data_IF_047741824545
#
_entry.id   IF_047741824545
#
_cell.length_a   1.000
_cell.length_b   1.000
_cell.length_c   1.000
_cell.angle_alpha   90.00
_cell.angle_beta   90.00
_cell.angle_gamma   90.00
#
_symmetry.space_group_name_H-M   'P 1'
#
loop_
_entity.id
_entity.type
_entity.pdbx_description
1 polymer ?
2 branched ?
3 water ?
#
# COMPACT_ATOMS: atom_id res chain seq x y z
N UNK A 1 -12.34 -9.22 -4.68
CA UNK A 1 -13.44 -8.60 -3.99
C UNK A 1 -13.35 -8.74 -2.46
N UNK A 2 -12.76 -9.79 -1.94
CA UNK A 2 -12.64 -9.98 -0.52
C UNK A 2 -11.19 -9.78 -0.08
N UNK A 3 -11.00 -9.41 1.18
CA UNK A 3 -9.67 -9.12 1.72
C UNK A 3 -9.34 -9.94 2.95
N UNK A 4 -8.28 -9.55 3.65
CA UNK A 4 -7.85 -10.26 4.84
C UNK A 4 -7.77 -11.74 4.55
N UNK A 5 -8.21 -12.57 5.49
CA UNK A 5 -8.22 -14.03 5.34
C UNK A 5 -9.20 -14.50 4.25
N UNK A 6 -10.26 -13.74 4.03
CA UNK A 6 -11.22 -14.10 3.01
C UNK A 6 -10.87 -13.48 1.62
N UNK A 7 -9.62 -13.09 1.46
CA UNK A 7 -9.20 -12.47 0.21
C UNK A 7 -7.83 -12.90 -0.24
N UNK A 8 -7.05 -13.45 0.69
CA UNK A 8 -5.70 -13.95 0.46
C UNK A 8 -4.63 -12.87 0.68
N UNK A 9 -4.78 -12.13 1.77
CA UNK A 9 -3.85 -11.07 2.06
C UNK A 9 -4.31 -9.86 1.30
N UNK A 10 -5.24 -10.02 0.36
CA UNK A 10 -5.74 -8.91 -0.47
C UNK A 10 -5.91 -7.64 0.33
N UNK A 11 -5.73 -6.49 -0.32
CA UNK A 11 -5.84 -5.20 0.35
C UNK A 11 -6.89 -4.31 -0.33
N UNK A 12 -7.45 -3.36 0.39
CA UNK A 12 -8.47 -2.48 -0.17
C UNK A 12 -7.71 -1.35 -0.81
N UNK A 13 -8.30 -0.65 -1.79
CA UNK A 13 -7.48 0.44 -2.35
C UNK A 13 -7.62 1.65 -1.41
N UNK A 14 -6.98 2.75 -1.78
CA UNK A 14 -7.06 4.00 -1.01
C UNK A 14 -7.19 3.87 0.50
N UNK A 15 -6.48 2.93 1.10
CA UNK A 15 -6.50 2.73 2.56
C UNK A 15 -7.76 2.20 3.25
N UNK A 16 -8.79 1.94 2.46
CA UNK A 16 -10.06 1.42 2.95
C UNK A 16 -9.78 0.32 3.95
N UNK A 17 -10.59 0.28 5.01
CA UNK A 17 -10.49 -0.70 6.09
C UNK A 17 -11.19 -1.97 5.70
N UNK A 18 -10.55 -3.06 6.06
CA UNK A 18 -11.03 -4.39 5.74
C UNK A 18 -11.47 -5.09 6.99
N UNK A 19 -12.78 -5.02 7.27
CA UNK A 19 -13.36 -5.60 8.49
C UNK A 19 -13.05 -7.06 8.64
N UNK A 20 -13.46 -7.60 9.77
CA UNK A 20 -13.21 -9.01 10.04
C UNK A 20 -14.00 -9.98 9.18
N UNK A 21 -14.99 -9.49 8.47
CA UNK A 21 -15.78 -10.35 7.62
C UNK A 21 -15.22 -10.40 6.19
N UNK A 22 -14.07 -9.76 5.98
CA UNK A 22 -13.44 -9.74 4.67
C UNK A 22 -13.98 -8.72 3.69
N UNK A 23 -14.59 -7.64 4.18
CA UNK A 23 -15.13 -6.62 3.27
C UNK A 23 -14.47 -5.23 3.41
N UNK A 24 -14.44 -4.50 2.29
CA UNK A 24 -13.83 -3.17 2.21
C UNK A 24 -14.75 -1.96 2.43
N UNK A 25 -14.28 -1.01 3.24
CA UNK A 25 -15.05 0.18 3.49
C UNK A 25 -14.40 0.98 4.59
N UNK A 26 -15.09 2.03 5.00
CA UNK A 26 -14.62 2.94 6.03
C UNK A 26 -15.81 3.14 6.95
N UNK A 27 -15.54 3.36 8.24
CA UNK A 27 -16.57 3.57 9.23
C UNK A 27 -16.42 2.65 10.43
N UNK A 28 -16.99 3.05 11.58
CA UNK A 28 -16.92 2.25 12.78
C UNK A 28 -17.10 0.77 12.55
N UNK A 29 -17.91 0.45 11.56
CA UNK A 29 -18.17 -0.94 11.27
C UNK A 29 -16.97 -1.68 10.70
N UNK A 30 -16.34 -1.10 9.69
CA UNK A 30 -15.20 -1.75 9.06
C UNK A 30 -13.86 -1.45 9.71
N UNK A 31 -13.64 -0.20 10.09
CA UNK A 31 -12.39 0.25 10.70
C UNK A 31 -12.20 -0.09 12.13
N UNK A 32 -13.25 -0.58 12.77
CA UNK A 32 -13.21 -0.92 14.18
C UNK A 32 -12.63 -2.27 14.54
N UNK A 33 -13.36 -3.04 15.36
CA UNK A 33 -12.90 -4.36 15.77
C UNK A 33 -12.98 -5.36 14.61
N UNK A 34 -11.94 -6.17 14.49
CA UNK A 34 -11.88 -7.12 13.40
C UNK A 34 -11.26 -6.53 12.13
N UNK A 35 -10.78 -5.29 12.18
CA UNK A 35 -10.12 -4.66 11.02
C UNK A 35 -8.96 -5.61 10.71
N UNK A 36 -8.77 -5.94 9.42
CA UNK A 36 -7.69 -6.85 9.05
C UNK A 36 -6.46 -6.16 8.42
N UNK A 37 -6.68 -5.00 7.79
CA UNK A 37 -5.67 -4.18 7.12
C UNK A 37 -6.35 -2.88 6.70
N UNK A 38 -5.57 -1.86 6.42
CA UNK A 38 -6.15 -0.59 6.00
C UNK A 38 -5.93 0.45 7.09
N UNK A 39 -6.63 1.58 7.02
CA UNK A 39 -6.51 2.65 8.02
C UNK A 39 -7.22 2.32 9.31
N UNK A 40 -6.94 1.15 9.88
CA UNK A 40 -7.61 0.75 11.11
C UNK A 40 -7.64 1.83 12.15
N UNK A 41 -8.40 1.58 13.21
CA UNK A 41 -8.50 2.49 14.34
C UNK A 41 -7.66 1.89 15.42
N UNK A 42 -7.42 0.62 15.22
CA UNK A 42 -6.69 -0.24 16.12
C UNK A 42 -5.31 -0.61 15.50
N UNK A 43 -4.44 0.41 15.37
CA UNK A 43 -3.09 0.31 14.78
C UNK A 43 -2.19 -0.86 15.18
N UNK A 44 -1.91 -1.69 14.18
CA UNK A 44 -1.12 -2.93 14.23
C UNK A 44 0.37 -2.90 14.54
N UNK A 45 0.82 -3.94 15.23
CA UNK A 45 2.22 -4.08 15.64
C UNK A 45 3.13 -4.49 14.50
N UNK A 46 4.43 -4.28 14.65
CA UNK A 46 5.34 -4.70 13.61
C UNK A 46 6.75 -4.80 14.12
N UNK A 47 7.70 -4.98 13.21
CA UNK A 47 9.10 -5.06 13.59
C UNK A 47 9.41 -5.82 14.86
N UNK A 48 10.44 -5.34 15.56
CA UNK A 48 10.93 -5.94 16.81
C UNK A 48 9.82 -6.29 17.77
N UNK A 49 8.92 -5.33 17.95
CA UNK A 49 7.81 -5.49 18.86
C UNK A 49 6.78 -6.48 18.38
N UNK A 50 7.00 -7.09 17.22
CA UNK A 50 6.00 -8.02 16.71
C UNK A 50 6.54 -9.20 15.94
N UNK A 51 7.71 -9.67 16.33
CA UNK A 51 8.31 -10.81 15.64
C UNK A 51 8.67 -10.49 14.20
N UNK A 52 8.72 -9.21 13.87
CA UNK A 52 9.06 -8.81 12.52
C UNK A 52 8.02 -9.11 11.48
N UNK A 53 6.85 -8.50 11.59
CA UNK A 53 5.80 -8.69 10.61
C UNK A 53 5.39 -7.31 10.12
N UNK A 54 5.98 -6.94 8.99
CA UNK A 54 5.77 -5.65 8.33
C UNK A 54 4.32 -5.20 8.32
N UNK A 55 4.12 -3.94 7.94
CA UNK A 55 2.81 -3.35 7.88
C UNK A 55 2.18 -3.52 6.52
N UNK A 56 0.86 -3.80 6.50
CA UNK A 56 0.25 -3.95 5.19
C UNK A 56 0.03 -2.54 4.69
N UNK A 57 -0.50 -2.42 3.48
CA UNK A 57 -0.80 -1.15 2.83
C UNK A 57 0.40 -0.21 2.68
N UNK A 58 1.60 -0.73 2.92
CA UNK A 58 2.91 0.01 2.81
C UNK A 58 3.07 1.12 3.83
N UNK A 59 2.57 0.88 5.04
CA UNK A 59 2.66 1.85 6.09
C UNK A 59 4.05 1.71 6.64
N UNK A 60 4.50 2.73 7.39
CA UNK A 60 5.82 2.78 8.00
C UNK A 60 5.62 2.21 9.35
N UNK A 61 6.58 1.46 9.82
CA UNK A 61 6.51 0.82 11.12
C UNK A 61 7.34 1.64 12.07
N UNK A 62 6.69 2.49 12.84
CA UNK A 62 7.40 3.37 13.77
C UNK A 62 8.38 2.62 14.63
N UNK A 63 9.14 3.39 15.40
CA UNK A 63 10.12 2.83 16.30
C UNK A 63 9.41 2.07 17.41
N UNK A 64 8.30 2.59 17.88
CA UNK A 64 7.61 1.93 18.96
C UNK A 64 6.90 0.65 18.56
N UNK A 65 6.80 0.40 17.26
CA UNK A 65 6.17 -0.81 16.73
C UNK A 65 4.72 -0.76 16.26
N UNK A 66 4.24 0.40 15.83
CA UNK A 66 2.87 0.54 15.35
C UNK A 66 2.84 1.02 13.91
N UNK A 67 1.87 0.52 13.13
CA UNK A 67 1.70 0.87 11.72
C UNK A 67 0.99 2.18 11.44
N UNK A 68 1.64 3.03 10.65
CA UNK A 68 1.04 4.32 10.31
C UNK A 68 1.82 5.08 9.24
N UNK A 69 1.43 6.33 9.06
CA UNK A 69 2.03 7.28 8.14
C UNK A 69 2.07 8.59 8.89
N UNK A 70 3.21 9.26 8.86
CA UNK A 70 3.39 10.53 9.53
C UNK A 70 4.80 10.55 10.08
N UNK A 71 5.27 11.75 10.41
CA UNK A 71 6.63 11.97 10.92
C UNK A 71 6.98 11.08 12.07
N UNK A 72 5.97 10.67 12.82
CA UNK A 72 6.16 9.82 13.99
C UNK A 72 6.40 8.38 13.63
N UNK A 73 5.98 8.00 12.42
CA UNK A 73 6.13 6.61 11.93
C UNK A 73 7.22 6.39 10.91
N UNK A 74 7.08 7.07 9.78
CA UNK A 74 8.05 7.00 8.69
C UNK A 74 9.39 7.61 9.14
N UNK A 75 9.33 8.71 9.90
CA UNK A 75 10.51 9.40 10.37
C UNK A 75 11.56 8.62 11.15
N UNK A 76 12.16 9.28 12.15
CA UNK A 76 13.17 8.68 12.99
C UNK A 76 12.65 7.40 13.62
N UNK A 77 13.54 6.45 13.82
CA UNK A 77 13.12 5.20 14.42
C UNK A 77 12.59 4.18 13.42
N UNK A 78 11.83 4.65 12.42
CA UNK A 78 11.22 3.82 11.37
C UNK A 78 11.94 2.49 11.11
N UNK A 79 11.31 1.38 11.54
CA UNK A 79 11.88 0.03 11.36
C UNK A 79 11.58 -0.62 9.98
N UNK A 80 10.52 -0.16 9.30
CA UNK A 80 10.20 -0.73 8.00
C UNK A 80 9.06 0.01 7.31
N UNK A 81 8.95 -0.07 5.99
CA UNK A 81 7.91 0.62 5.23
C UNK A 81 8.59 1.75 4.46
N UNK A 82 7.88 2.67 3.77
CA UNK A 82 8.56 3.74 3.03
C UNK A 82 9.18 4.75 3.98
N UNK A 83 10.27 4.34 4.65
CA UNK A 83 10.93 5.22 5.60
C UNK A 83 11.55 6.42 4.89
N UNK A 84 11.64 7.56 5.58
CA UNK A 84 12.21 8.75 5.00
C UNK A 84 13.75 8.66 4.82
N UNK A 85 14.33 7.57 5.30
CA UNK A 85 15.75 7.31 5.22
C UNK A 85 15.94 6.16 4.24
N UNK A 86 17.09 6.16 3.58
CA UNK A 86 17.40 5.14 2.60
C UNK A 86 17.77 3.81 3.22
N UNK A 87 17.12 2.77 2.75
CA UNK A 87 17.39 1.47 3.29
C UNK A 87 18.41 0.84 2.35
N UNK A 88 19.63 0.70 2.88
CA UNK A 88 20.78 0.11 2.19
C UNK A 88 20.47 -1.35 1.90
N UNK A 89 21.28 -2.02 1.09
CA UNK A 89 21.03 -3.43 0.80
C UNK A 89 22.19 -4.13 0.07
N UNK A 90 21.83 -5.09 -0.78
CA UNK A 90 22.78 -5.84 -1.59
C UNK A 90 24.17 -6.19 -1.07
N UNK A 91 25.08 -6.36 -2.02
CA UNK A 91 26.48 -6.71 -1.78
C UNK A 91 27.16 -5.85 -0.75
N UNK A 92 26.74 -4.60 -0.69
CA UNK A 92 27.33 -3.67 0.25
C UNK A 92 26.95 -4.04 1.67
N UNK A 93 25.66 -3.91 1.95
CA UNK A 93 25.14 -4.18 3.28
C UNK A 93 25.18 -5.62 3.80
N UNK A 94 26.27 -6.35 3.56
CA UNK A 94 26.34 -7.71 4.04
C UNK A 94 25.48 -8.70 3.26
N UNK A 95 24.96 -8.27 2.10
CA UNK A 95 24.13 -9.13 1.27
C UNK A 95 22.62 -9.01 1.43
N UNK A 96 22.15 -8.22 2.38
CA UNK A 96 20.72 -8.03 2.67
C UNK A 96 19.72 -7.91 1.51
N UNK A 97 18.49 -8.37 1.76
CA UNK A 97 17.44 -8.30 0.76
C UNK A 97 16.47 -7.21 1.19
N UNK A 98 15.87 -6.50 0.25
CA UNK A 98 14.91 -5.45 0.60
C UNK A 98 13.65 -6.04 1.25
N UNK A 99 12.88 -5.21 1.98
CA UNK A 99 11.65 -5.60 2.65
C UNK A 99 10.49 -5.48 1.66
N UNK A 100 9.45 -6.29 1.84
CA UNK A 100 8.30 -6.22 0.95
C UNK A 100 8.62 -6.13 -0.56
N UNK A 101 9.36 -7.12 -1.07
CA UNK A 101 9.74 -7.23 -2.47
C UNK A 101 10.24 -5.93 -3.10
N UNK A 102 10.99 -5.16 -2.34
CA UNK A 102 11.53 -3.92 -2.90
C UNK A 102 12.80 -4.28 -3.63
N UNK A 103 13.07 -3.51 -4.69
CA UNK A 103 14.22 -3.69 -5.53
C UNK A 103 15.40 -3.03 -4.86
N UNK A 104 16.55 -3.70 -4.93
CA UNK A 104 17.80 -3.21 -4.41
C UNK A 104 18.63 -2.85 -5.64
N UNK A 105 18.76 -1.54 -5.92
CA UNK A 105 19.53 -1.03 -7.06
C UNK A 105 21.00 -1.40 -7.00
N UNK A 106 21.78 -0.91 -7.97
CA UNK A 106 23.22 -1.22 -8.03
C UNK A 106 24.10 -0.51 -7.01
N UNK A 107 23.56 0.60 -6.50
CA UNK A 107 24.23 1.46 -5.51
C UNK A 107 24.00 1.01 -4.06
N UNK A 108 23.19 -0.03 -3.88
CA UNK A 108 22.91 -0.56 -2.55
C UNK A 108 21.81 0.13 -1.76
N UNK A 109 20.70 0.47 -2.43
CA UNK A 109 19.58 1.13 -1.77
C UNK A 109 18.19 0.67 -2.23
N UNK A 110 17.28 0.48 -1.27
CA UNK A 110 15.95 0.00 -1.57
C UNK A 110 15.03 1.02 -2.16
N UNK A 111 14.20 0.56 -3.11
CA UNK A 111 13.23 1.40 -3.79
C UNK A 111 12.48 0.58 -4.84
N UNK A 112 11.86 1.25 -5.81
CA UNK A 112 11.07 0.58 -6.83
C UNK A 112 10.88 1.52 -8.02
N UNK A 113 11.24 1.06 -9.23
CA UNK A 113 11.13 1.88 -10.43
C UNK A 113 12.32 1.60 -11.32
N UNK A 114 12.42 2.24 -12.49
CA UNK A 114 13.56 2.02 -13.42
C UNK A 114 14.84 2.07 -12.64
N UNK A 115 15.04 3.21 -12.03
CA UNK A 115 16.18 3.48 -11.20
C UNK A 115 16.62 2.33 -10.26
N UNK A 116 15.67 1.50 -9.79
CA UNK A 116 15.99 0.42 -8.84
C UNK A 116 15.79 -0.97 -9.44
N UNK A 117 14.71 -1.10 -10.18
CA UNK A 117 14.35 -2.37 -10.82
C UNK A 117 14.90 -2.52 -12.25
N UNK A 118 15.46 -1.41 -12.75
CA UNK A 118 16.08 -1.35 -14.07
C UNK A 118 17.38 -2.13 -14.02
N UNK A 119 18.47 -1.60 -14.56
CA UNK A 119 19.68 -2.39 -14.52
C UNK A 119 20.59 -2.13 -13.34
N UNK A 120 21.15 -3.23 -12.82
CA UNK A 120 22.03 -3.20 -11.68
C UNK A 120 21.38 -3.83 -10.46
N UNK A 121 20.08 -4.08 -10.60
CA UNK A 121 19.25 -4.65 -9.53
C UNK A 121 19.78 -5.95 -8.90
N UNK A 122 20.00 -5.90 -7.60
CA UNK A 122 20.52 -7.05 -6.85
C UNK A 122 19.51 -8.06 -6.28
N UNK A 123 18.27 -7.63 -6.03
CA UNK A 123 17.26 -8.51 -5.46
C UNK A 123 15.89 -7.83 -5.45
N UNK A 124 14.84 -8.65 -5.32
CA UNK A 124 13.49 -8.14 -5.29
C UNK A 124 12.82 -8.19 -6.64
N UNK A 125 11.89 -7.27 -6.87
CA UNK A 125 11.11 -7.21 -8.11
C UNK A 125 11.88 -6.60 -9.25
N UNK A 126 13.07 -7.16 -9.49
CA UNK A 126 13.98 -6.71 -10.56
C UNK A 126 13.42 -7.06 -11.94
N UNK A 127 13.31 -6.06 -12.82
CA UNK A 127 12.82 -6.27 -14.19
C UNK A 127 13.90 -6.82 -15.14
N UNK A 128 15.14 -6.94 -14.65
CA UNK A 128 16.27 -7.44 -15.42
C UNK A 128 15.90 -8.73 -16.12
N UNK A 129 14.99 -9.46 -15.50
CA UNK A 129 14.48 -10.70 -16.04
C UNK A 129 15.52 -11.74 -16.44
N UNK A 130 16.64 -11.78 -15.72
CA UNK A 130 17.70 -12.75 -16.02
C UNK A 130 17.18 -14.16 -15.79
N UNK A 131 17.74 -15.13 -16.50
CA UNK A 131 17.32 -16.52 -16.37
C UNK A 131 17.75 -17.17 -15.03
N UNK A 132 17.79 -18.49 -15.01
CA UNK A 132 18.18 -19.23 -13.82
C UNK A 132 18.45 -20.68 -14.19
N UNK A 133 18.61 -21.53 -13.19
CA UNK A 133 18.83 -22.95 -13.38
C UNK A 133 19.63 -23.54 -14.54
N UNK A 134 19.31 -24.79 -14.86
CA UNK A 134 19.97 -25.60 -15.89
C UNK A 134 20.24 -24.86 -17.18
N UNK A 135 19.28 -24.07 -17.58
CA UNK A 135 19.35 -23.30 -18.81
C UNK A 135 20.57 -22.41 -18.97
N UNK A 136 21.19 -22.01 -17.86
CA UNK A 136 22.35 -21.13 -17.95
C UNK A 136 23.15 -20.94 -16.66
N UNK A 137 24.27 -21.65 -16.54
CA UNK A 137 25.11 -21.52 -15.38
C UNK A 137 24.57 -22.19 -14.14
N UNK A 138 23.27 -22.46 -14.15
CA UNK A 138 22.64 -23.10 -13.01
C UNK A 138 22.38 -22.13 -11.87
N UNK A 139 22.41 -20.84 -12.17
CA UNK A 139 22.19 -19.82 -11.16
C UNK A 139 20.75 -19.91 -10.63
N UNK A 140 20.55 -19.40 -9.43
CA UNK A 140 19.25 -19.43 -8.80
C UNK A 140 18.81 -18.01 -8.49
N UNK A 141 17.51 -17.84 -8.28
CA UNK A 141 16.89 -16.56 -7.99
C UNK A 141 17.17 -15.87 -6.67
N UNK A 142 16.79 -14.60 -6.59
CA UNK A 142 16.94 -13.87 -5.34
C UNK A 142 15.61 -14.11 -4.66
N UNK A 143 15.48 -13.65 -3.42
CA UNK A 143 14.23 -13.75 -2.69
C UNK A 143 13.52 -15.10 -2.74
N UNK A 144 14.27 -16.17 -3.00
CA UNK A 144 13.67 -17.51 -3.04
C UNK A 144 12.52 -17.59 -4.03
N UNK A 145 12.46 -16.66 -4.97
CA UNK A 145 11.43 -16.65 -5.99
C UNK A 145 11.53 -18.01 -6.65
N UNK A 146 10.49 -18.42 -7.36
CA UNK A 146 10.51 -19.72 -8.04
C UNK A 146 11.09 -19.54 -9.42
N UNK A 147 11.78 -20.56 -9.92
CA UNK A 147 12.39 -20.52 -11.26
C UNK A 147 11.68 -21.53 -12.19
N UNK A 148 10.92 -21.00 -13.16
CA UNK A 148 10.14 -21.81 -14.10
C UNK A 148 10.92 -22.72 -15.04
N UNK A 149 10.15 -23.46 -15.85
CA UNK A 149 10.68 -24.41 -16.85
C UNK A 149 11.62 -23.73 -17.87
N UNK A 150 11.18 -22.60 -18.40
CA UNK A 150 12.01 -21.84 -19.31
C UNK A 150 12.74 -20.78 -18.48
N UNK A 151 13.37 -21.27 -17.41
CA UNK A 151 14.15 -20.44 -16.51
C UNK A 151 13.79 -18.98 -16.44
N UNK A 152 12.70 -18.71 -15.74
CA UNK A 152 12.22 -17.35 -15.53
C UNK A 152 11.93 -17.30 -14.04
N UNK A 153 12.50 -16.35 -13.31
CA UNK A 153 12.22 -16.27 -11.87
C UNK A 153 10.86 -15.64 -11.59
N UNK A 154 10.08 -16.22 -10.69
CA UNK A 154 8.76 -15.64 -10.41
C UNK A 154 8.05 -16.39 -9.32
N UNK A 155 6.84 -15.96 -9.01
CA UNK A 155 5.97 -16.53 -7.96
C UNK A 155 4.63 -16.71 -8.62
N UNK A 156 3.95 -17.78 -8.26
CA UNK A 156 2.66 -18.06 -8.85
C UNK A 156 2.63 -19.54 -9.16
N UNK A 157 1.60 -20.02 -9.85
CA UNK A 157 1.57 -21.46 -10.16
C UNK A 157 2.54 -21.85 -11.26
N UNK A 158 2.67 -21.00 -12.28
CA UNK A 158 3.54 -21.31 -13.41
C UNK A 158 5.05 -21.20 -13.22
N UNK A 159 5.46 -20.85 -12.02
CA UNK A 159 6.88 -20.73 -11.74
C UNK A 159 7.21 -21.73 -10.66
N UNK A 160 6.21 -22.00 -9.82
CA UNK A 160 6.39 -22.88 -8.69
C UNK A 160 5.86 -24.28 -8.83
N UNK A 161 4.99 -24.50 -9.81
CA UNK A 161 4.43 -25.82 -10.03
C UNK A 161 5.49 -26.78 -10.54
N UNK A 162 5.15 -27.48 -11.62
CA UNK A 162 6.03 -28.46 -12.26
C UNK A 162 7.02 -27.74 -13.16
N UNK A 163 8.22 -28.28 -13.25
CA UNK A 163 9.24 -27.67 -14.08
C UNK A 163 9.80 -26.48 -13.35
N UNK A 164 9.64 -26.47 -12.03
CA UNK A 164 10.17 -25.41 -11.20
C UNK A 164 11.49 -26.05 -10.80
N UNK A 165 12.59 -25.36 -11.07
CA UNK A 165 13.91 -25.89 -10.80
C UNK A 165 14.45 -25.56 -9.43
N UNK A 166 14.21 -24.34 -8.98
CA UNK A 166 14.67 -23.90 -7.67
C UNK A 166 13.75 -22.81 -7.14
N UNK A 167 13.77 -22.61 -5.84
CA UNK A 167 12.92 -21.59 -5.24
C UNK A 167 11.75 -22.14 -4.47
N UNK A 168 10.70 -21.35 -4.32
CA UNK A 168 9.51 -21.79 -3.60
C UNK A 168 8.66 -22.66 -4.48
N UNK A 169 9.27 -23.72 -5.02
CA UNK A 169 8.57 -24.63 -5.91
C UNK A 169 7.39 -25.17 -5.13
N UNK A 170 6.21 -24.71 -5.51
CA UNK A 170 4.95 -25.10 -4.87
C UNK A 170 4.69 -26.59 -5.13
N UNK A 171 5.65 -27.21 -5.82
CA UNK A 171 5.65 -28.62 -6.16
C UNK A 171 7.09 -29.01 -6.56
N UNK B 1 -10.88 -13.42 -4.18
CA UNK B 1 -9.42 -13.40 -4.07
C UNK B 1 -8.69 -12.79 -5.28
N UNK B 2 -9.45 -12.13 -6.15
CA UNK B 2 -8.96 -11.52 -7.35
C UNK B 2 -8.63 -10.06 -7.07
N UNK B 3 -7.73 -9.54 -7.89
CA UNK B 3 -7.23 -8.18 -7.76
C UNK B 3 -7.59 -7.36 -8.97
N UNK B 4 -6.90 -6.23 -9.15
CA UNK B 4 -7.15 -5.37 -10.27
C UNK B 4 -8.63 -5.12 -10.34
N UNK B 5 -9.16 -4.89 -11.54
CA UNK B 5 -10.60 -4.66 -11.71
C UNK B 5 -11.49 -5.90 -11.45
N UNK B 6 -10.90 -7.10 -11.45
CA UNK B 6 -11.65 -8.36 -11.18
C UNK B 6 -11.82 -8.57 -9.68
N UNK B 7 -11.44 -7.56 -8.91
CA UNK B 7 -11.56 -7.61 -7.47
C UNK B 7 -11.95 -6.22 -7.07
N UNK B 8 -12.31 -5.40 -8.06
CA UNK B 8 -12.70 -4.02 -7.81
C UNK B 8 -11.57 -3.23 -7.17
N UNK B 9 -10.62 -2.75 -7.98
CA UNK B 9 -9.49 -1.96 -7.49
C UNK B 9 -8.72 -2.47 -6.29
N UNK B 10 -8.84 -3.76 -6.02
CA UNK B 10 -8.19 -4.42 -4.88
C UNK B 10 -6.69 -4.61 -5.16
N UNK B 11 -5.88 -4.74 -4.13
CA UNK B 11 -4.48 -4.87 -4.39
C UNK B 11 -3.87 -6.05 -3.73
N UNK B 12 -2.78 -6.51 -4.31
CA UNK B 12 -2.02 -7.65 -3.84
C UNK B 12 -1.16 -7.25 -2.65
N UNK B 13 -0.83 -8.20 -1.78
CA UNK B 13 -0.01 -7.95 -0.60
C UNK B 13 1.45 -7.94 -0.98
N UNK B 14 2.31 -7.52 -0.04
CA UNK B 14 3.76 -7.48 -0.23
C UNK B 14 4.25 -7.03 -1.58
N UNK B 15 3.64 -6.00 -2.12
CA UNK B 15 4.03 -5.46 -3.40
C UNK B 15 3.90 -6.29 -4.66
N UNK B 16 3.23 -7.44 -4.56
CA UNK B 16 3.02 -8.34 -5.70
C UNK B 16 2.21 -7.71 -6.83
N UNK B 17 2.55 -8.09 -8.06
CA UNK B 17 1.89 -7.56 -9.25
C UNK B 17 0.56 -8.23 -9.58
N UNK B 18 -0.42 -7.40 -9.94
CA UNK B 18 -1.72 -7.90 -10.30
C UNK B 18 -1.74 -7.88 -11.80
N UNK B 19 -1.69 -9.06 -12.42
CA UNK B 19 -1.67 -9.14 -13.87
C UNK B 19 -2.95 -8.68 -14.50
N UNK B 20 -2.89 -8.50 -15.82
CA UNK B 20 -4.03 -8.10 -16.64
C UNK B 20 -5.33 -8.85 -16.41
N UNK B 21 -5.25 -10.12 -16.01
CA UNK B 21 -6.41 -11.00 -15.76
C UNK B 21 -6.94 -11.03 -14.34
N UNK B 22 -6.32 -10.26 -13.45
CA UNK B 22 -6.78 -10.18 -12.07
C UNK B 22 -6.23 -11.16 -11.08
N UNK B 23 -4.96 -11.53 -11.18
CA UNK B 23 -4.39 -12.47 -10.23
C UNK B 23 -3.08 -11.96 -9.63
N UNK B 24 -2.88 -12.19 -8.35
CA UNK B 24 -1.65 -11.76 -7.74
C UNK B 24 -0.45 -12.63 -7.98
N UNK B 25 0.63 -12.01 -8.42
CA UNK B 25 1.84 -12.77 -8.62
C UNK B 25 2.99 -11.83 -8.83
N UNK B 26 4.15 -12.43 -9.05
CA UNK B 26 5.40 -11.75 -9.33
C UNK B 26 6.03 -12.55 -10.46
N UNK B 27 6.42 -11.86 -11.51
CA UNK B 27 7.07 -12.48 -12.65
C UNK B 27 6.78 -11.66 -13.89
N UNK B 28 7.44 -11.95 -15.02
CA UNK B 28 7.19 -11.17 -16.23
C UNK B 28 5.72 -11.29 -16.59
N UNK B 29 5.13 -12.42 -16.19
CA UNK B 29 3.73 -12.71 -16.51
C UNK B 29 2.72 -12.13 -15.58
N UNK B 30 3.18 -11.31 -14.68
CA UNK B 30 2.31 -10.66 -13.72
C UNK B 30 2.68 -9.17 -13.72
N UNK B 31 3.98 -8.90 -13.70
CA UNK B 31 4.54 -7.53 -13.72
C UNK B 31 4.74 -6.90 -15.12
N UNK B 32 4.62 -7.72 -16.17
CA UNK B 32 4.79 -7.24 -17.54
C UNK B 32 3.69 -6.29 -17.98
N UNK B 33 3.07 -6.58 -19.13
CA UNK B 33 2.00 -5.76 -19.67
C UNK B 33 0.69 -6.25 -19.11
N UNK B 34 -0.22 -5.31 -18.87
CA UNK B 34 -1.50 -5.68 -18.30
C UNK B 34 -1.48 -5.54 -16.79
N UNK B 35 -0.29 -5.55 -16.20
CA UNK B 35 -0.10 -5.39 -14.76
C UNK B 35 -1.04 -4.24 -14.37
N UNK B 36 -1.74 -4.36 -13.24
CA UNK B 36 -2.66 -3.30 -12.84
C UNK B 36 -2.18 -2.51 -11.59
N UNK B 37 -1.36 -3.16 -10.76
CA UNK B 37 -0.87 -2.55 -9.55
C UNK B 37 0.19 -3.48 -9.00
N UNK B 38 0.91 -3.01 -7.99
CA UNK B 38 1.99 -3.79 -7.39
C UNK B 38 3.26 -3.22 -7.98
N UNK B 39 4.35 -3.97 -7.94
CA UNK B 39 5.62 -3.54 -8.52
C UNK B 39 5.68 -3.67 -10.06
N UNK B 40 4.71 -3.08 -10.77
CA UNK B 40 4.69 -3.15 -12.23
C UNK B 40 5.94 -2.59 -12.86
N UNK B 41 6.58 -3.43 -13.66
CA UNK B 41 7.82 -3.13 -14.39
C UNK B 41 7.86 -1.78 -15.10
N UNK B 42 6.68 -1.33 -15.51
CA UNK B 42 6.47 -0.05 -16.15
C UNK B 42 5.48 0.59 -15.19
N UNK B 43 6.06 1.40 -14.33
CA UNK B 43 5.39 2.15 -13.28
C UNK B 43 4.18 2.95 -13.75
N UNK B 44 3.08 2.78 -13.04
CA UNK B 44 1.85 3.48 -13.38
C UNK B 44 2.05 4.98 -13.19
N UNK B 45 1.32 5.79 -13.94
CA UNK B 45 1.47 7.24 -13.84
C UNK B 45 0.61 7.86 -12.74
N UNK B 46 0.58 9.18 -12.69
CA UNK B 46 -0.18 9.87 -11.66
C UNK B 46 -0.12 11.35 -11.83
N UNK B 47 -0.51 12.07 -10.76
CA UNK B 47 -0.47 13.53 -10.68
C UNK B 47 -0.87 14.39 -11.85
N UNK B 48 -0.27 15.58 -11.89
CA UNK B 48 -0.53 16.57 -12.94
C UNK B 48 -0.48 15.96 -14.34
N UNK B 49 0.50 15.08 -14.54
CA UNK B 49 0.71 14.40 -15.80
C UNK B 49 -0.55 13.64 -16.09
N UNK B 50 -0.89 12.75 -15.16
CA UNK B 50 -2.08 11.91 -15.31
C UNK B 50 -3.35 12.54 -14.76
N UNK B 51 -3.67 13.77 -15.20
CA UNK B 51 -4.88 14.44 -14.74
C UNK B 51 -5.26 14.35 -13.26
N UNK B 52 -4.29 14.02 -12.40
CA UNK B 52 -4.53 13.88 -10.98
C UNK B 52 -4.45 12.45 -10.43
N UNK B 53 -4.48 11.45 -11.32
CA UNK B 53 -4.44 10.02 -11.00
C UNK B 53 -3.50 9.75 -9.83
N UNK B 54 -3.98 9.07 -8.78
CA UNK B 54 -3.14 8.73 -7.62
C UNK B 54 -2.60 7.31 -7.71
N UNK B 55 -1.39 7.11 -7.20
CA UNK B 55 -0.76 5.81 -7.25
C UNK B 55 -1.35 4.76 -6.34
N UNK B 56 -1.46 3.50 -6.84
CA UNK B 56 -2.01 2.47 -5.96
C UNK B 56 -0.98 2.14 -4.86
N UNK B 57 -1.28 1.14 -4.03
CA UNK B 57 -0.47 0.67 -2.91
C UNK B 57 0.34 1.72 -2.15
N UNK B 58 -0.07 2.97 -2.13
CA UNK B 58 0.69 4.04 -1.39
C UNK B 58 2.10 4.18 -1.91
N UNK B 59 2.21 4.23 -3.22
CA UNK B 59 3.49 4.38 -3.87
C UNK B 59 3.61 5.89 -3.92
N UNK B 60 4.85 6.38 -3.97
CA UNK B 60 5.05 7.81 -4.07
C UNK B 60 5.01 8.07 -5.53
N UNK B 61 4.39 9.18 -5.89
CA UNK B 61 4.30 9.67 -7.25
C UNK B 61 5.38 10.76 -7.37
N UNK B 62 6.53 10.44 -7.94
CA UNK B 62 7.63 11.40 -8.11
C UNK B 62 7.19 12.65 -8.81
N UNK B 63 8.11 13.57 -9.02
CA UNK B 63 7.76 14.82 -9.69
C UNK B 63 7.57 14.73 -11.18
N UNK B 64 7.74 13.54 -11.75
CA UNK B 64 7.56 13.37 -13.18
C UNK B 64 6.24 12.68 -13.50
N UNK B 65 5.59 12.12 -12.48
CA UNK B 65 4.36 11.41 -12.70
C UNK B 65 4.59 9.91 -12.92
N UNK B 66 5.38 9.30 -12.05
CA UNK B 66 5.68 7.86 -12.11
C UNK B 66 5.68 7.35 -10.68
N UNK B 67 5.05 6.20 -10.44
CA UNK B 67 4.92 5.61 -9.09
C UNK B 67 6.05 4.70 -8.71
N UNK B 68 6.61 4.91 -7.53
CA UNK B 68 7.69 4.04 -7.08
C UNK B 68 8.01 4.33 -5.64
N UNK B 69 9.23 4.01 -5.22
CA UNK B 69 9.71 4.21 -3.86
C UNK B 69 11.18 4.64 -3.85
N UNK B 70 11.66 5.16 -2.73
CA UNK B 70 13.05 5.62 -2.67
C UNK B 70 13.31 7.08 -3.02
N UNK B 71 14.50 7.56 -2.66
CA UNK B 71 14.94 8.96 -2.86
C UNK B 71 14.29 9.69 -3.98
N UNK B 72 14.32 9.07 -5.16
CA UNK B 72 13.84 9.68 -6.40
C UNK B 72 12.37 9.90 -6.60
N UNK B 73 11.58 9.27 -5.74
CA UNK B 73 10.11 9.32 -5.80
C UNK B 73 9.47 9.98 -4.60
N UNK B 74 9.87 9.51 -3.43
CA UNK B 74 9.37 10.01 -2.16
C UNK B 74 10.16 11.23 -1.70
N UNK B 75 11.34 11.46 -2.31
CA UNK B 75 12.21 12.57 -1.96
C UNK B 75 11.65 13.94 -2.27
N UNK B 76 12.43 14.77 -2.94
CA UNK B 76 11.91 16.07 -3.26
C UNK B 76 11.15 15.91 -4.57
N UNK B 77 10.15 16.75 -4.78
CA UNK B 77 9.34 16.68 -5.98
C UNK B 77 8.10 15.84 -5.78
N UNK B 78 8.17 14.85 -4.89
CA UNK B 78 7.05 13.97 -4.61
C UNK B 78 5.73 14.69 -4.75
N UNK B 79 4.88 14.08 -5.58
CA UNK B 79 3.56 14.57 -5.89
C UNK B 79 2.47 13.95 -5.02
N UNK B 80 2.75 12.78 -4.45
CA UNK B 80 1.76 12.12 -3.60
C UNK B 80 2.27 10.81 -3.00
N UNK B 81 1.43 10.13 -2.22
CA UNK B 81 1.86 8.87 -1.62
C UNK B 81 2.56 9.22 -0.34
N UNK B 82 3.31 8.28 0.24
CA UNK B 82 3.98 8.64 1.49
C UNK B 82 5.23 9.51 1.28
N UNK B 83 5.06 10.76 0.83
CA UNK B 83 6.22 11.62 0.58
C UNK B 83 7.20 11.71 1.75
N UNK B 84 8.42 12.22 1.50
CA UNK B 84 9.36 12.37 2.61
C UNK B 84 9.08 13.70 3.34
N UNK B 85 8.37 14.61 2.68
CA UNK B 85 8.03 15.89 3.28
C UNK B 85 6.61 15.85 3.85
N UNK B 86 6.37 16.66 4.90
CA UNK B 86 5.09 16.75 5.61
C UNK B 86 4.07 17.38 4.73
N UNK B 87 2.89 16.79 4.74
CA UNK B 87 1.77 17.20 3.90
C UNK B 87 0.76 18.00 4.69
N UNK B 88 0.57 19.25 4.29
CA UNK B 88 -0.36 20.13 4.98
C UNK B 88 -1.82 19.85 4.64
N UNK B 89 -2.71 20.28 5.53
CA UNK B 89 -4.14 20.06 5.35
C UNK B 89 -5.00 20.82 6.35
N UNK B 90 -6.29 20.84 6.09
CA UNK B 90 -7.23 21.46 7.00
C UNK B 90 -7.32 22.95 6.97
N UNK B 91 -7.68 23.53 8.12
CA UNK B 91 -7.82 24.98 8.24
C UNK B 91 -6.54 25.69 7.83
N UNK B 92 -5.41 25.15 8.28
CA UNK B 92 -4.11 25.71 7.97
C UNK B 92 -3.92 25.80 6.45
N UNK B 93 -4.24 24.72 5.78
CA UNK B 93 -4.08 24.61 4.33
C UNK B 93 -5.33 24.94 3.52
N UNK B 94 -6.27 25.66 4.11
CA UNK B 94 -7.48 26.03 3.38
C UNK B 94 -8.48 24.91 3.14
N UNK B 95 -8.78 24.15 4.18
CA UNK B 95 -9.72 23.04 4.04
C UNK B 95 -9.11 21.83 3.32
N UNK B 96 -7.90 22.00 2.81
CA UNK B 96 -7.15 20.99 2.05
C UNK B 96 -7.22 19.61 2.71
N UNK B 97 -7.97 18.69 2.11
CA UNK B 97 -8.08 17.32 2.62
C UNK B 97 -6.81 16.55 2.36
N UNK B 98 -6.65 15.43 3.06
CA UNK B 98 -5.50 14.60 2.81
C UNK B 98 -5.92 13.60 1.77
N UNK B 99 -4.96 13.16 0.93
CA UNK B 99 -5.30 12.19 -0.09
C UNK B 99 -5.24 10.78 0.47
N UNK B 100 -5.91 9.86 -0.21
CA UNK B 100 -5.94 8.46 0.19
C UNK B 100 -6.41 8.22 1.60
N UNK B 101 -7.48 8.94 1.94
CA UNK B 101 -8.15 8.84 3.24
C UNK B 101 -7.32 9.17 4.48
N UNK B 102 -6.02 9.44 4.31
CA UNK B 102 -5.16 9.76 5.45
C UNK B 102 -5.89 10.75 6.32
N UNK B 103 -5.59 10.69 7.61
CA UNK B 103 -6.18 11.56 8.62
C UNK B 103 -5.40 12.83 8.63
N UNK B 104 -6.10 13.94 8.84
CA UNK B 104 -5.46 15.22 8.93
C UNK B 104 -5.48 15.53 10.39
N UNK B 105 -4.30 15.53 10.99
CA UNK B 105 -4.08 15.80 12.41
C UNK B 105 -4.66 17.08 12.96
N UNK B 106 -4.51 17.21 14.27
CA UNK B 106 -4.93 18.42 14.97
C UNK B 106 -4.04 19.59 14.51
N UNK B 107 -2.76 19.29 14.27
CA UNK B 107 -1.72 20.25 13.88
C UNK B 107 -1.64 20.57 12.41
N UNK B 108 -2.35 19.78 11.60
CA UNK B 108 -2.38 20.02 10.17
C UNK B 108 -1.44 19.32 9.22
N UNK B 109 -1.19 18.02 9.39
CA UNK B 109 -0.35 17.23 8.48
C UNK B 109 -0.93 15.83 8.38
N UNK B 110 -1.23 15.40 7.17
CA UNK B 110 -1.83 14.10 6.99
C UNK B 110 -0.98 12.99 7.49
N UNK B 111 -1.63 11.87 7.81
CA UNK B 111 -0.90 10.71 8.29
C UNK B 111 -1.93 9.67 8.63
N UNK B 112 -1.63 8.75 9.54
CA UNK B 112 -2.57 7.71 10.00
C UNK B 112 -1.96 7.29 11.32
N UNK B 113 -2.80 6.98 12.31
CA UNK B 113 -2.32 6.56 13.62
C UNK B 113 -3.08 7.40 14.62
N UNK B 114 -3.03 7.05 15.90
CA UNK B 114 -3.75 7.82 16.91
C UNK B 114 -3.43 9.32 16.83
N UNK B 115 -2.18 9.61 16.51
CA UNK B 115 -1.67 10.95 16.39
C UNK B 115 -2.49 11.76 15.42
N UNK B 116 -2.70 11.25 14.22
CA UNK B 116 -3.47 12.03 13.25
C UNK B 116 -4.98 11.78 13.26
N UNK B 117 -5.33 10.52 13.45
CA UNK B 117 -6.71 10.07 13.40
C UNK B 117 -7.57 10.28 14.63
N UNK B 118 -6.95 10.36 15.80
CA UNK B 118 -7.66 10.54 17.04
C UNK B 118 -8.09 11.96 17.34
N UNK B 119 -8.07 12.30 18.63
CA UNK B 119 -8.44 13.63 19.11
C UNK B 119 -7.83 14.74 18.27
N UNK B 120 -8.70 15.64 17.78
CA UNK B 120 -8.27 16.74 16.94
C UNK B 120 -8.48 16.48 15.45
N UNK B 121 -8.39 15.21 15.07
CA UNK B 121 -8.56 14.74 13.69
C UNK B 121 -9.56 15.62 12.90
N UNK B 122 -9.11 16.33 11.86
CA UNK B 122 -10.04 17.18 11.12
C UNK B 122 -10.65 16.71 9.80
N UNK B 123 -10.13 15.64 9.22
CA UNK B 123 -10.70 15.07 8.00
C UNK B 123 -9.92 13.81 7.66
N UNK B 124 -10.53 12.91 6.88
CA UNK B 124 -9.88 11.67 6.51
C UNK B 124 -10.42 10.54 7.35
N UNK B 125 -9.61 9.50 7.59
CA UNK B 125 -9.99 8.31 8.35
C UNK B 125 -10.02 8.41 9.89
N UNK B 126 -10.62 9.49 10.40
CA UNK B 126 -10.69 9.77 11.83
C UNK B 126 -11.30 8.72 12.77
N UNK B 127 -10.47 8.21 13.67
CA UNK B 127 -10.88 7.19 14.65
C UNK B 127 -11.92 7.68 15.69
N UNK B 128 -12.10 9.00 15.71
CA UNK B 128 -13.05 9.64 16.59
C UNK B 128 -14.37 9.63 15.84
N UNK B 129 -15.25 8.71 16.18
CA UNK B 129 -16.54 8.66 15.50
C UNK B 129 -17.39 9.86 15.96
N UNK B 130 -17.46 10.88 15.13
CA UNK B 130 -18.25 12.07 15.44
C UNK B 130 -19.64 11.80 14.92
N UNK B 131 -20.64 12.35 15.60
CA UNK B 131 -22.01 12.14 15.17
C UNK B 131 -22.42 13.12 14.09
N UNK B 132 -23.17 12.63 13.11
CA UNK B 132 -23.65 13.46 12.02
C UNK B 132 -25.20 13.47 12.00
N UNK B 133 -25.78 14.25 11.10
CA UNK B 133 -27.23 14.27 10.99
C UNK B 133 -28.11 15.08 11.93
N UNK B 134 -29.41 14.88 11.78
CA UNK B 134 -30.40 15.60 12.59
C UNK B 134 -30.12 15.52 14.07
N UNK B 135 -29.74 14.32 14.51
CA UNK B 135 -29.41 14.09 15.92
C UNK B 135 -27.96 14.52 16.20
N UNK B 136 -27.47 15.49 15.43
CA UNK B 136 -26.11 16.01 15.56
C UNK B 136 -25.97 17.40 14.92
N UNK B 137 -26.88 18.29 15.28
CA UNK B 137 -26.86 19.63 14.75
C UNK B 137 -27.13 19.72 13.25
N UNK B 138 -27.29 18.56 12.63
CA UNK B 138 -27.50 18.52 11.19
C UNK B 138 -26.14 18.53 10.51
N UNK B 139 -25.11 18.24 11.31
CA UNK B 139 -23.74 18.19 10.84
C UNK B 139 -23.66 17.18 9.70
N UNK B 140 -22.70 17.37 8.80
CA UNK B 140 -22.45 16.50 7.65
C UNK B 140 -20.95 16.11 7.73
N UNK B 141 -20.60 14.94 7.21
CA UNK B 141 -19.23 14.41 7.30
C UNK B 141 -18.09 15.01 6.49
N UNK B 142 -16.87 14.53 6.74
CA UNK B 142 -15.68 14.96 5.99
C UNK B 142 -15.45 14.01 4.80
N UNK B 143 -14.67 14.47 3.84
CA UNK B 143 -14.34 13.65 2.69
C UNK B 143 -15.53 13.20 1.84
N UNK B 144 -16.70 13.76 2.08
CA UNK B 144 -17.90 13.38 1.34
C UNK B 144 -18.24 11.93 1.62
N UNK B 145 -18.21 11.57 2.89
CA UNK B 145 -18.56 10.23 3.33
C UNK B 145 -20.07 10.13 3.53
N UNK B 146 -20.57 8.90 3.61
CA UNK B 146 -21.99 8.64 3.81
C UNK B 146 -22.38 8.70 5.30
N UNK B 147 -23.24 9.67 5.66
CA UNK B 147 -23.71 9.79 7.04
C UNK B 147 -24.81 8.76 7.22
N UNK B 148 -24.55 7.71 8.01
CA UNK B 148 -25.53 6.65 8.22
C UNK B 148 -26.83 7.04 8.92
N UNK B 149 -27.85 6.20 8.73
CA UNK B 149 -29.17 6.41 9.33
C UNK B 149 -29.05 6.47 10.86
N UNK B 150 -28.05 5.78 11.40
CA UNK B 150 -27.85 5.77 12.83
C UNK B 150 -26.85 6.85 13.27
N UNK B 151 -26.60 7.77 12.34
CA UNK B 151 -25.71 8.91 12.58
C UNK B 151 -24.23 8.65 12.80
N UNK B 152 -23.55 8.12 11.78
CA UNK B 152 -22.12 7.84 11.84
C UNK B 152 -21.62 7.92 10.41
N UNK B 153 -20.37 8.33 10.23
CA UNK B 153 -19.80 8.43 8.89
C UNK B 153 -19.02 7.17 8.50
N UNK B 154 -19.15 6.78 7.23
CA UNK B 154 -18.46 5.61 6.73
C UNK B 154 -18.79 5.38 5.27
N UNK B 155 -18.17 4.36 4.69
CA UNK B 155 -18.34 3.94 3.29
C UNK B 155 -18.68 2.43 3.33
N UNK B 156 -19.60 2.05 2.46
CA UNK B 156 -20.02 0.67 2.41
C UNK B 156 -21.52 0.71 2.34
N UNK B 157 -22.16 -0.46 2.19
CA UNK B 157 -23.63 -0.55 2.10
C UNK B 157 -24.41 0.04 3.27
N UNK B 158 -24.01 -0.30 4.50
CA UNK B 158 -24.71 0.21 5.66
C UNK B 158 -24.87 1.73 5.68
N UNK B 159 -23.76 2.43 5.50
CA UNK B 159 -23.80 3.86 5.57
C UNK B 159 -24.29 4.55 4.32
N UNK B 160 -24.00 3.96 3.17
CA UNK B 160 -24.33 4.61 1.90
C UNK B 160 -25.69 4.44 1.26
N UNK B 161 -26.25 3.24 1.34
CA UNK B 161 -27.54 3.02 0.72
C UNK B 161 -28.73 3.47 1.55
N UNK B 162 -29.60 2.50 1.82
CA UNK B 162 -30.83 2.72 2.59
C UNK B 162 -30.58 3.30 3.99
N UNK B 163 -31.12 4.50 4.22
CA UNK B 163 -30.97 5.18 5.50
C UNK B 163 -30.08 6.43 5.49
N UNK B 164 -29.05 6.40 4.63
CA UNK B 164 -28.09 7.49 4.48
C UNK B 164 -28.69 8.87 4.35
N UNK B 165 -28.43 9.70 5.34
CA UNK B 165 -28.95 11.06 5.42
C UNK B 165 -28.27 11.96 4.38
N UNK B 166 -27.07 12.44 4.70
CA UNK B 166 -26.28 13.28 3.79
C UNK B 166 -24.93 12.63 3.47
N UNK B 167 -24.50 12.77 2.23
CA UNK B 167 -23.23 12.18 1.83
C UNK B 167 -23.28 11.55 0.45
N UNK B 168 -22.32 10.66 0.19
CA UNK B 168 -22.24 9.99 -1.10
C UNK B 168 -23.19 8.80 -1.19
N UNK B 169 -24.42 9.02 -0.73
CA UNK B 169 -25.45 7.98 -0.73
C UNK B 169 -25.90 7.76 -2.18
N UNK B 170 -26.23 6.53 -2.52
CA UNK B 170 -26.71 6.23 -3.87
C UNK B 170 -28.19 6.56 -3.81
N UNK B 171 -28.84 5.99 -2.80
CA UNK B 171 -30.25 6.17 -2.59
C UNK B 171 -30.69 5.18 -1.51
X LIG C 1 6.13 8.16 23.04
X LIG C 1 6.25 7.43 24.39
X LIG C 1 6.05 5.92 24.23
X LIG C 1 4.84 5.57 23.39
X LIG C 1 4.83 6.40 22.10
X LIG C 1 3.60 6.21 21.25
X LIG C 1 6.13 9.53 23.23
X LIG C 1 7.54 7.66 24.95
X LIG C 1 5.88 5.35 25.52
X LIG C 1 3.67 5.81 24.16
X LIG C 1 4.90 7.81 22.41
X LIG C 1 3.34 4.82 20.96
X LIG C 2 2.01 4.64 20.58
X LIG C 2 1.85 4.40 19.10
X LIG C 2 0.36 4.32 18.77
X LIG C 2 -0.36 3.31 19.69
X LIG C 2 0.03 3.48 21.17
X LIG C 2 -0.48 2.37 22.09
X LIG C 2 3.62 5.19 17.63
X LIG C 2 4.24 6.37 16.89
X LIG C 2 2.50 5.45 18.34
X LIG C 2 0.18 3.92 17.41
X LIG C 2 -1.76 3.45 19.55
X LIG C 2 1.47 3.55 21.32
X LIG C 2 0.58 1.77 22.84
X LIG C 2 4.11 4.06 17.54
X LIG D 1 15.38 11.09 -13.41
X LIG D 1 16.34 12.11 -14.05
X LIG D 1 15.51 13.27 -14.67
X LIG D 1 14.52 12.68 -15.70
X LIG D 1 13.66 11.58 -15.01
X LIG D 1 12.65 10.90 -15.91
X LIG D 1 16.09 10.05 -12.82
X LIG D 1 17.22 12.62 -13.06
X LIG D 1 16.34 14.24 -15.29
X LIG D 1 15.23 12.16 -16.83
X LIG D 1 14.50 10.56 -14.42
X LIG D 1 11.72 10.14 -15.10
X LIG D 2 11.80 8.77 -15.21
X LIG D 2 11.04 8.09 -14.08
X LIG D 2 11.17 6.58 -14.28
X LIG D 2 10.56 6.23 -15.65
X LIG D 2 11.27 7.02 -16.74
X LIG D 2 10.67 6.81 -18.11
X LIG D 2 10.83 9.22 -11.95
X LIG D 2 11.52 9.52 -10.64
X LIG D 2 11.54 8.47 -12.78
X LIG D 2 10.49 5.87 -13.26
X LIG D 2 10.70 4.85 -15.89
X LIG D 2 11.22 8.44 -16.47
X LIG D 2 11.17 7.78 -19.03
X LIG D 2 9.69 9.64 -12.20
#
# INVERSE_FOLDING_TARGET
>A
QRCGEQGSGMECPNNLCCSQYGYCGMGGDYCGKGCQNGACWTSKRCGSQAGGKTCPNNHCCSQYGHCGFGAEYCGAGCQGGPCRADIKCGSQAGGKLCPNNLCCSQWGYCGLGSEFCGEGCQNGACSTDKPCGKDAGGRVCTNNYCCSKWGSCGIGPGYCGAGCQSGGCDGVFAEAIATNSTLLAE
>B
QRCGEQGSGMECPNNLCCSQYGYCGMGGDYCGKGCQNGACWTSKRCGSQAGGKTCPNNHCCSQYGHCGFGAEYCGAGCQGGPCRADIKCGSQAGGKLCPNNLCCSQWGYCGLGSEFCGEGCQNGACSTDKPCGKDAGGRVCTNNYCCSKWGSCGIGPGYCGAGCQSGGCDGVFAEAIATNSTLLAE
>C hetero
1 GAL C1 C2 C3 C4 C5 C6 O1 O2 O3 O4 O5 O6
2 NAG C1 C2 C3 C4 C5 C6 C7 C8 N2 O3 O4 O5 O6 O7
>D hetero
1 GAL C1 C2 C3 C4 C5 C6 O1 O2 O3 O4 O5 O6
2 NAG C1 C2 C3 C4 C5 C6 C7 C8 N2 O3 O4 O5 O6 O7
#
